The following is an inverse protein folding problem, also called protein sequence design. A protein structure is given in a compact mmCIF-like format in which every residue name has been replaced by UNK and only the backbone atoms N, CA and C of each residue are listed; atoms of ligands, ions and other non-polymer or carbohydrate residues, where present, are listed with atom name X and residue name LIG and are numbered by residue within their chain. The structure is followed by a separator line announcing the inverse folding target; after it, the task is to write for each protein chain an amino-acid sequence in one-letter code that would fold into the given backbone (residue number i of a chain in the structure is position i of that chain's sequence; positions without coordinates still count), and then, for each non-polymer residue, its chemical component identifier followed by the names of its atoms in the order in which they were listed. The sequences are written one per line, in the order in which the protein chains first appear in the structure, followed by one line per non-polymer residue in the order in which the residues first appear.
data_IF_714722850842
#
_entry.id   IF_714722850842
#
_cell.length_a   1.000
_cell.length_b   1.000
_cell.length_c   1.000
_cell.angle_alpha   90.00
_cell.angle_beta   90.00
_cell.angle_gamma   90.00
#
_symmetry.space_group_name_H-M   'P 1'
#
loop_
_entity.id
_entity.type
_entity.pdbx_description
1 polymer ?
#
# COMPACT_ATOMS: atom_id res chain seq x y z
N UNK A 1 7.51 -23.95 33.04
CA UNK A 1 7.41 -22.39 33.05
C UNK A 1 7.64 -22.15 31.41
N UNK A 2 6.88 -21.78 30.65
CA UNK A 2 7.19 -21.83 29.11
C UNK A 2 7.36 -19.70 28.78
N UNK A 3 8.52 -19.48 28.58
CA UNK A 3 8.42 -18.19 27.88
C UNK A 3 7.72 -17.84 27.06
N UNK A 4 6.89 -17.19 27.18
CA UNK A 4 5.72 -16.16 26.10
C UNK A 4 6.80 -15.81 25.55
N UNK A 5 7.33 -16.38 23.88
CA UNK A 5 8.12 -15.78 23.15
C UNK A 5 7.66 -14.49 22.47
N UNK A 6 7.76 -13.17 23.36
CA UNK A 6 7.22 -12.04 22.48
C UNK A 6 7.73 -11.96 21.05
N UNK A 7 6.58 -12.27 20.16
CA UNK A 7 6.83 -11.95 18.91
C UNK A 7 7.25 -10.66 18.85
N UNK A 8 8.38 -10.53 18.36
CA UNK A 8 9.26 -9.32 18.06
C UNK A 8 9.13 -8.84 16.74
N UNK A 9 8.02 -7.99 16.02
CA UNK A 9 8.33 -7.40 14.77
C UNK A 9 9.55 -7.16 14.49
N UNK A 10 9.75 -7.19 13.62
CA UNK A 10 11.75 -7.03 12.75
C UNK A 10 11.46 -5.56 12.84
N UNK A 11 12.41 -4.58 12.87
CA UNK A 11 12.46 -3.02 12.81
C UNK A 11 12.20 -2.88 11.02
N UNK A 12 12.73 -3.51 10.31
CA UNK A 12 12.86 -4.24 8.77
C UNK A 12 11.23 -3.99 8.43
N UNK A 13 10.54 -4.52 8.76
CA UNK A 13 9.21 -5.07 8.79
C UNK A 13 8.24 -3.25 8.43
N UNK A 14 9.12 -2.75 10.23
CA UNK A 14 8.12 -1.55 9.83
C UNK A 14 8.72 -0.37 9.08
N UNK A 15 10.28 -0.73 9.08
CA UNK A 15 10.82 0.38 8.22
C UNK A 15 10.03 0.00 6.61
N UNK A 16 9.27 -0.74 6.12
CA UNK A 16 8.81 -1.54 4.93
C UNK A 16 7.60 0.08 4.67
N UNK A 17 6.78 -0.30 6.03
CA UNK A 17 5.62 0.70 5.95
C UNK A 17 6.17 2.34 6.12
N UNK A 18 6.77 2.27 6.98
CA UNK A 18 7.74 3.59 7.18
C UNK A 18 8.06 4.28 5.23
N UNK A 19 8.75 3.55 4.88
CA UNK A 19 9.47 4.03 3.46
C UNK A 19 8.13 4.56 2.21
N UNK A 20 7.39 2.95 2.21
CA UNK A 20 6.16 3.37 1.60
C UNK A 20 5.50 4.66 1.56
N UNK A 21 5.22 5.02 2.73
CA UNK A 21 4.20 5.79 3.29
C UNK A 21 5.32 6.96 3.01
N UNK A 22 6.49 7.38 3.29
CA UNK A 22 7.05 8.77 3.17
C UNK A 22 7.56 8.70 1.41
N UNK A 23 7.18 7.63 0.89
CA UNK A 23 7.68 8.05 -0.50
C UNK A 23 6.34 7.74 -1.37
N UNK A 24 5.24 7.68 -1.32
CA UNK A 24 3.38 8.00 -1.73
C UNK A 24 2.68 8.41 -0.63
N UNK A 25 2.56 9.97 -1.23
CA UNK A 25 2.02 10.99 0.05
C UNK A 25 -0.16 10.18 -0.21
N UNK A 26 -0.54 9.91 -1.02
CA UNK A 26 -1.61 9.39 -1.53
C UNK A 26 -2.12 8.02 -0.64
N UNK A 27 -1.02 6.99 -0.42
CA UNK A 27 -1.50 6.43 0.59
C UNK A 27 -1.91 7.08 2.05
N UNK A 28 -3.26 7.02 2.15
CA UNK A 28 -3.65 7.13 3.63
C UNK A 28 -3.46 5.91 4.79
N UNK A 29 -3.59 4.95 4.27
CA UNK A 29 -2.68 3.93 5.47
C UNK A 29 -2.79 2.46 4.25
N UNK A 30 -2.13 1.88 5.12
CA UNK A 30 -1.62 0.24 4.92
C UNK A 30 -1.88 -0.32 5.85
N UNK A 31 -2.20 -1.40 5.68
CA UNK A 31 -2.73 -2.54 6.60
C UNK A 31 -2.12 -4.11 6.31
N UNK A 32 -1.53 -4.71 7.02
CA UNK A 32 -1.08 -6.23 6.65
C UNK A 32 -1.84 -7.13 7.70
N UNK A 33 -2.35 -7.87 7.16
CA UNK A 33 -2.87 -9.28 7.99
C UNK A 33 -1.85 -10.61 7.79
N UNK A 34 -1.42 -11.08 8.89
CA UNK A 34 -0.50 -12.28 8.85
C UNK A 34 -1.13 -13.61 8.69
N UNK A 35 -2.94 -13.35 8.94
CA UNK A 35 -3.72 -14.77 8.67
C UNK A 35 -3.50 -15.22 7.01
N UNK A 36 -3.36 -13.82 6.17
CA UNK A 36 -3.66 -14.06 4.94
C UNK A 36 -2.16 -13.86 4.14
N UNK A 37 -1.08 -13.16 4.93
CA UNK A 37 -0.07 -12.72 3.92
C UNK A 37 -0.44 -11.64 3.09
N UNK A 38 -1.46 -10.87 3.19
CA UNK A 38 -1.62 -9.47 2.76
C UNK A 38 -1.70 -8.42 3.20
N UNK A 39 -1.09 -7.19 2.19
CA UNK A 39 -1.20 -5.86 2.41
C UNK A 39 -2.37 -5.47 1.98
N UNK A 40 -3.29 -4.79 2.54
CA UNK A 40 -4.15 -3.59 1.85
C UNK A 40 -3.48 -1.63 1.86
N UNK A 41 -3.42 -1.77 0.80
CA UNK A 41 -3.10 -0.19 0.74
C UNK A 41 -4.43 0.23 0.60
N UNK A 42 -4.99 2.05 1.41
CA UNK A 42 -6.09 2.63 1.44
C UNK A 42 -5.89 4.05 1.12
N UNK A 43 -6.78 4.49 0.33
CA UNK A 43 -6.58 5.79 0.01
C UNK A 43 -8.12 6.47 -0.15
N UNK A 44 -7.87 7.75 -0.40
CA UNK A 44 -9.10 8.67 0.41
C UNK A 44 -9.38 9.70 -1.04
N UNK A 45 -10.82 9.41 -1.30
CA UNK A 45 -11.06 10.42 -2.40
C UNK A 45 -12.21 11.50 -1.75
N UNK A 46 -12.27 12.75 -1.59
CA UNK A 46 -13.29 13.60 -1.55
C UNK A 46 -14.41 13.06 -2.73
N UNK A 47 -15.77 13.36 -1.76
CA UNK A 47 -16.71 13.26 -2.75
C UNK A 47 -17.73 11.26 -2.28
N UNK A 48 -18.20 11.53 -3.57
CA UNK A 48 -18.72 9.67 -4.00
C UNK A 48 -18.09 9.28 -5.27
N UNK A 49 -17.39 8.39 -4.94
CA UNK A 49 -17.14 8.06 -6.86
C UNK A 49 -18.22 7.14 -6.87
N UNK A 50 -18.83 7.42 -8.71
CA UNK A 50 -19.76 6.71 -8.91
C UNK A 50 -19.28 5.27 -9.12
N UNK A 51 -20.30 4.76 -9.09
CA UNK A 51 -19.94 2.92 -9.72
C UNK A 51 -18.84 2.81 -11.21
N UNK A 52 -19.73 3.04 -12.30
CA UNK A 52 -19.17 3.47 -13.56
C UNK A 52 -17.43 3.72 -13.44
N UNK A 53 -17.10 4.61 -12.68
CA UNK A 53 -16.22 5.35 -12.41
C UNK A 53 -15.14 4.21 -11.71
N UNK A 54 -15.82 3.97 -10.57
CA UNK A 54 -14.98 2.46 -10.06
C UNK A 54 -14.31 1.23 -10.91
N UNK A 55 -15.86 0.92 -11.70
CA UNK A 55 -15.46 -0.02 -12.31
C UNK A 55 -14.73 0.30 -13.47
N UNK A 56 -14.69 1.37 -14.45
CA UNK A 56 -13.85 1.93 -15.41
C UNK A 56 -12.01 1.99 -14.42
N UNK A 57 -11.69 2.59 -13.62
CA UNK A 57 -10.85 2.35 -12.92
C UNK A 57 -9.83 1.21 -12.57
N UNK A 58 -10.56 0.43 -12.30
CA UNK A 58 -10.18 -0.82 -11.14
C UNK A 58 -10.04 -1.68 -12.58
N UNK A 59 -10.91 -1.88 -13.59
CA UNK A 59 -10.32 -2.90 -15.10
C UNK A 59 -9.03 -2.23 -15.62
N UNK A 60 -9.29 -0.50 -15.60
CA UNK A 60 -7.63 0.01 -16.29
C UNK A 60 -6.54 -0.56 -15.47
N UNK A 61 -6.71 -0.83 -14.12
CA UNK A 61 -5.49 -0.95 -12.95
C UNK A 61 -5.13 -2.43 -13.64
N UNK A 62 -6.41 -3.30 -13.37
CA UNK A 62 -6.48 -4.50 -13.47
C UNK A 62 -5.27 -5.01 -15.11
N UNK A 63 -6.19 -4.44 -16.24
CA UNK A 63 -5.44 -4.12 -17.56
C UNK A 63 -3.82 -3.81 -17.54
N UNK A 64 -3.20 -3.10 -16.72
CA UNK A 64 -2.00 -2.45 -16.62
C UNK A 64 -1.39 -3.25 -15.88
N UNK A 65 -1.46 -3.95 -15.29
CA UNK A 65 -0.95 -5.14 -14.02
C UNK A 65 -0.69 -6.13 -14.76
N UNK A 66 -1.95 -6.49 -15.58
CA UNK A 66 -1.26 -7.44 -16.26
C UNK A 66 -0.27 -7.38 -17.52
N UNK A 67 -0.94 -6.88 -17.81
CA UNK A 67 0.20 -6.27 -19.04
C UNK A 67 1.85 -6.24 -18.53
N UNK A 68 1.84 -5.24 -17.46
CA UNK A 68 3.19 -5.13 -16.34
C UNK A 68 3.46 -6.73 -16.52
N UNK A 69 3.07 -7.63 -15.72
CA UNK A 69 3.89 -9.22 -15.31
C UNK A 69 3.59 -9.42 -16.38
N UNK A 70 3.20 -9.71 -17.56
CA UNK A 70 3.30 -10.67 -18.56
C UNK A 70 4.62 -10.11 -19.53
N UNK A 71 5.00 -8.88 -19.39
CA UNK A 71 6.39 -8.27 -19.71
C UNK A 71 7.42 -9.15 -18.89
N UNK A 72 7.31 -8.86 -17.46
CA UNK A 72 8.08 -9.42 -16.90
C UNK A 72 7.92 -10.80 -16.74
N UNK A 73 7.88 -11.69 -17.53
CA UNK A 73 7.73 -13.21 -17.34
C UNK A 73 7.35 -13.77 -15.56
N UNK A 74 6.29 -12.76 -15.47
CA UNK A 74 5.68 -13.42 -14.08
C UNK A 74 4.39 -13.23 -13.97
N UNK A 75 3.02 -13.88 -12.76
CA UNK A 75 1.95 -14.30 -12.97
C UNK A 75 1.72 -13.27 -11.46
N UNK A 76 0.42 -12.27 -11.28
CA UNK A 76 -0.35 -12.33 -10.01
C UNK A 76 -0.92 -13.28 -9.67
N UNK A 77 -0.74 -13.51 -8.33
CA UNK A 77 -1.48 -14.54 -7.49
C UNK A 77 -2.95 -13.91 -6.93
N UNK A 78 -2.89 -12.69 -6.36
CA UNK A 78 -4.34 -12.16 -5.82
C UNK A 78 -4.31 -10.56 -5.70
N UNK A 79 -5.41 -9.99 -6.39
CA UNK A 79 -5.53 -8.87 -5.82
C UNK A 79 -6.75 -8.11 -6.00
N UNK A 80 -7.25 -7.71 -4.90
CA UNK A 80 -8.28 -7.31 -4.81
C UNK A 80 -8.63 -5.93 -4.65
N UNK A 81 -9.90 -5.41 -5.35
CA UNK A 81 -9.86 -3.80 -4.97
C UNK A 81 -11.46 -3.76 -4.50
N UNK A 82 -11.92 -2.89 -3.54
CA UNK A 82 -13.15 -2.86 -2.80
C UNK A 82 -13.30 -1.32 -2.57
N UNK A 83 -14.05 -0.88 -2.75
CA UNK A 83 -14.67 0.71 -2.43
C UNK A 83 -15.89 0.66 -1.40
N UNK A 84 -15.80 1.76 -0.80
CA UNK A 84 -16.37 1.84 0.25
C UNK A 84 -16.71 3.68 0.99
N UNK A 85 -17.74 3.72 0.37
CA UNK A 85 -18.20 5.35 0.14
C UNK A 85 -18.62 5.58 1.96
N UNK A 86 -18.16 6.46 2.46
CA UNK A 86 -18.52 6.63 3.73
C UNK A 86 -18.88 8.73 3.71
N UNK A 87 -20.07 8.81 4.26
CA UNK A 87 -20.87 10.18 3.67
C UNK A 87 -20.37 11.03 1.93
N UNK A 88 -19.41 11.95 2.90
CA UNK A 88 -18.63 12.58 1.49
C UNK A 88 -17.17 12.26 1.62
N UNK A 89 -17.13 11.00 1.59
CA UNK A 89 -15.33 10.20 1.05
C UNK A 89 -15.64 9.14 0.67
N UNK A 90 -14.74 9.23 -0.52
CA UNK A 90 -14.48 7.15 -0.71
C UNK A 90 -13.71 6.92 -0.55
N UNK A 91 -13.17 5.68 0.08
CA UNK A 91 -12.27 4.93 0.66
C UNK A 91 -11.88 3.96 -0.90
N UNK A 92 -10.63 3.97 -1.37
CA UNK A 92 -10.10 2.63 -2.45
C UNK A 92 -9.48 1.59 -1.16
N UNK A 93 -9.90 0.68 -1.31
CA UNK A 93 -8.75 0.07 -1.01
C UNK A 93 -8.23 -1.25 -1.79
N UNK A 94 -6.80 -1.01 -2.21
CA UNK A 94 -5.99 -2.49 -2.83
C UNK A 94 -5.85 -3.43 -2.23
N UNK A 95 -5.88 -4.56 -2.35
CA UNK A 95 -5.65 -6.11 -1.56
C UNK A 95 -4.48 -6.56 -2.14
N UNK A 96 -3.14 -7.13 -1.81
CA UNK A 96 -2.44 -7.29 -2.23
C UNK A 96 -1.60 -8.74 -1.31
N UNK A 97 -1.10 -9.95 -2.07
CA UNK A 97 -0.54 -10.87 -1.75
C UNK A 97 1.36 -10.21 -1.72
N UNK A 98 1.60 -10.49 -0.39
CA UNK A 98 3.34 -10.16 0.05
C UNK A 98 4.27 -10.70 -1.08
N UNK A 99 3.74 -11.70 -1.51
CA UNK A 99 4.82 -12.99 -1.93
C UNK A 99 5.04 -12.56 -3.66
N UNK A 100 4.03 -12.04 -3.62
CA UNK A 100 4.09 -11.50 -5.56
C UNK A 100 4.31 -9.88 -5.48
N UNK A 101 4.36 -9.31 -4.61
CA UNK A 101 4.08 -7.67 -4.53
C UNK A 101 5.91 -7.45 -4.62
N UNK A 102 5.94 -6.01 -5.86
CA UNK A 102 6.95 -5.39 -5.80
C UNK A 102 6.66 -3.91 -5.90
N UNK A 103 7.69 -3.27 -5.87
CA UNK A 103 7.93 -2.14 -5.79
C UNK A 103 7.11 -1.39 -6.75
N UNK A 104 7.61 -1.40 -8.05
CA UNK A 104 7.23 -1.09 -9.74
C UNK A 104 4.98 -1.35 -9.41
N UNK A 105 4.55 -2.06 -9.19
CA UNK A 105 3.48 -2.63 -8.98
C UNK A 105 2.72 -1.45 -7.85
N UNK A 106 2.98 -0.96 -6.60
CA UNK A 106 2.64 0.18 -6.44
C UNK A 106 3.06 1.32 -6.74
N UNK A 107 3.99 1.38 -7.46
CA UNK A 107 4.06 2.73 -8.35
C UNK A 107 3.26 2.65 -9.39
N UNK A 108 2.74 1.62 -10.47
CA UNK A 108 1.85 1.83 -10.99
C UNK A 108 0.45 1.99 -10.40
N UNK A 109 0.23 1.15 -9.12
CA UNK A 109 -1.12 1.52 -8.63
C UNK A 109 -1.26 3.02 -8.10
N UNK A 110 -0.32 3.86 -7.18
CA UNK A 110 -0.37 5.17 -6.88
C UNK A 110 -0.48 5.44 -8.43
N UNK A 111 0.48 6.00 -9.68
CA UNK A 111 0.29 6.88 -10.50
C UNK A 111 -1.39 6.47 -11.45
N UNK A 112 -1.91 5.30 -11.34
CA UNK A 112 -3.07 5.35 -11.91
C UNK A 112 -4.21 5.90 -11.16
N UNK A 113 -3.93 6.04 -9.75
CA UNK A 113 -4.54 6.46 -8.62
C UNK A 113 -4.79 8.24 -8.68
N UNK A 114 -3.47 8.25 -8.72
CA UNK A 114 -3.05 10.11 -9.40
C UNK A 114 -4.06 10.14 -10.59
N UNK A 115 -3.66 9.95 -11.70
CA UNK A 115 -4.25 9.93 -12.73
C UNK A 115 -6.00 10.18 -12.63
N UNK A 116 -6.11 9.07 -12.45
CA UNK A 116 -7.69 9.48 -12.09
C UNK A 116 -8.59 10.49 -10.73
N UNK A 117 -7.59 10.18 -10.16
CA UNK A 117 -8.41 11.06 -8.85
C UNK A 117 -7.60 12.31 -7.94
N UNK A 118 -6.12 13.06 -8.70
CA UNK A 118 -5.46 13.44 -8.24
C UNK A 118 -6.35 15.57 -7.53
N UNK A 119 -7.19 15.40 -8.66
CA UNK A 119 -8.02 16.73 -8.11
C UNK A 119 -8.84 16.11 -6.63
N UNK A 120 -9.42 15.06 -6.35
CA UNK A 120 -10.31 14.64 -5.46
C UNK A 120 -9.33 14.31 -4.37
N UNK A 121 -8.17 13.81 -4.32
CA UNK A 121 -7.24 13.17 -3.32
C UNK A 121 -7.00 13.49 -2.48
N UNK A 122 -7.95 12.95 -0.80
CA UNK A 122 -7.18 13.76 0.49
C UNK A 122 -5.38 13.03 0.56
N UNK A 123 -4.47 13.87 0.00
CA UNK A 123 -3.12 13.44 0.02
C UNK A 123 -3.05 15.11 1.51
N UNK A 124 -2.63 14.20 2.19
CA UNK A 124 -1.10 14.75 3.45
C UNK A 124 0.14 15.68 2.97
N UNK A 125 -0.04 16.94 2.77
CA UNK A 125 0.96 17.55 2.14
C UNK A 125 2.03 18.30 2.55
N UNK A 126 2.62 17.42 3.81
CA UNK A 126 3.69 17.43 4.72
C UNK A 126 4.57 16.45 4.05
N UNK A 127 4.51 16.18 2.33
CA UNK A 127 5.30 14.85 2.14
C UNK A 127 6.96 16.14 1.52
N UNK A 128 8.09 14.87 2.38
CA UNK A 128 8.97 15.25 2.16
C UNK A 128 10.15 16.00 1.30
N UNK A 129 9.79 16.87 1.30
CA UNK A 129 10.78 18.16 -0.27
C UNK A 129 12.67 17.97 0.30
N UNK A 130 13.12 17.02 -0.89
CA UNK A 130 14.52 17.02 -1.16
C UNK A 130 15.33 16.24 -0.49
N UNK A 131 15.01 14.56 -0.86
CA UNK A 131 15.64 13.55 -0.61
C UNK A 131 15.89 12.69 -1.93
N UNK A 132 16.73 12.17 -2.32
CA UNK A 132 16.90 11.45 -3.66
C UNK A 132 16.16 10.50 -3.58
N UNK A 133 15.25 10.59 -4.44
CA UNK A 133 14.26 9.32 -4.81
C UNK A 133 14.60 8.32 -5.32
N UNK A 134 15.85 7.78 -5.76
CA UNK A 134 16.67 6.63 -6.18
C UNK A 134 16.82 6.09 -5.28
N UNK A 135 17.66 6.58 -4.21
CA UNK A 135 17.93 6.01 -3.08
C UNK A 135 16.92 5.15 -2.13
N UNK A 136 15.52 6.07 -1.79
CA UNK A 136 14.39 5.43 -1.04
C UNK A 136 13.66 4.36 -2.12
N UNK A 137 13.68 3.82 -3.41
CA UNK A 137 13.32 2.84 -4.04
C UNK A 137 13.88 1.38 -4.02
N UNK A 138 14.96 1.37 -4.02
CA UNK A 138 16.21 0.29 -3.43
C UNK A 138 16.16 -0.22 -1.84
N UNK A 139 16.06 1.01 -0.85
CA UNK A 139 15.55 0.94 0.70
C UNK A 139 14.04 0.16 0.54
N UNK A 140 13.00 0.51 0.10
CA UNK A 140 12.08 -0.29 -0.22
C UNK A 140 11.77 -1.56 -0.66
N UNK A 141 12.54 -1.94 -1.86
CA UNK A 141 13.07 -3.07 -2.27
C UNK A 141 13.36 -3.99 -1.28
N UNK A 142 14.51 -4.08 -0.73
CA UNK A 142 15.07 -3.91 0.66
C UNK A 142 14.20 -4.66 1.38
N UNK A 143 13.45 -3.73 2.00
CA UNK A 143 12.24 -3.84 3.46
C UNK A 143 11.40 -4.75 2.73
N UNK A 144 10.97 -4.98 1.65
CA UNK A 144 10.13 -5.54 1.26
C UNK A 144 10.14 -6.77 0.81
N UNK A 145 11.43 -7.24 0.84
CA UNK A 145 12.13 -8.74 0.48
C UNK A 145 12.10 -9.10 2.29
N UNK A 146 12.61 -8.19 3.14
CA UNK A 146 12.82 -8.58 4.14
C UNK A 146 11.22 -9.32 5.15
N UNK A 147 10.16 -8.35 4.53
CA UNK A 147 9.06 -8.38 5.11
C UNK A 147 8.50 -9.78 4.55
N UNK A 148 8.17 -10.05 3.21
CA UNK A 148 8.41 -11.73 2.57
C UNK A 148 8.93 -12.69 3.14
N UNK A 149 9.84 -12.38 3.77
CA UNK A 149 10.84 -13.73 4.44
C UNK A 149 10.42 -13.72 5.72
N UNK A 150 9.74 -12.25 6.46
CA UNK A 150 9.45 -12.21 8.02
C UNK A 150 7.90 -13.43 8.46
N UNK A 151 7.70 -13.65 9.08
CA UNK A 151 6.92 -14.76 9.23
C UNK A 151 6.67 -13.56 10.35
N UNK A 152 5.53 -12.07 10.37
CA UNK A 152 5.03 -11.64 11.00
C UNK A 152 3.56 -12.44 11.75
N UNK A 153 3.92 -12.79 12.91
CA UNK A 153 2.85 -13.17 13.44
C UNK A 153 1.62 -11.92 14.26
N UNK A 154 2.27 -10.57 13.70
CA UNK A 154 1.47 -9.53 14.10
C UNK A 154 0.61 -8.66 13.44
N UNK A 155 -1.01 -8.39 13.59
CA UNK A 155 -1.02 -7.15 12.64
C UNK A 155 -0.16 -5.88 12.92
N UNK A 156 -0.35 -5.45 11.59
CA UNK A 156 0.23 -4.24 11.52
C UNK A 156 -0.75 -3.04 10.98
N UNK A 157 -0.44 -2.10 11.37
CA UNK A 157 -1.45 -0.78 10.51
C UNK A 157 -0.21 0.37 11.02
N UNK A 158 -0.41 0.86 9.49
CA UNK A 158 0.11 2.27 9.27
C UNK A 158 -0.39 3.09 8.97
N UNK A 159 -0.68 4.44 9.44
CA UNK A 159 -1.27 5.99 8.88
C UNK A 159 -0.87 7.07 9.19
N UNK A 160 -1.35 8.22 8.33
CA UNK A 160 -0.78 9.25 8.41
C UNK A 160 -2.06 10.15 9.45
N UNK A 161 -0.83 10.99 10.22
CA UNK A 161 -1.68 11.56 11.36
C UNK A 161 -0.90 13.09 11.44
N UNK A 162 -1.87 14.18 11.03
CA UNK A 162 -0.89 15.07 11.21
C UNK A 162 1.04 15.45 10.21
N UNK A 163 0.74 14.90 9.42
CA UNK A 163 2.27 14.89 8.92
C UNK A 163 3.25 14.00 9.14
N UNK A 164 2.71 13.18 10.38
CA UNK A 164 3.84 11.95 10.66
C UNK A 164 2.87 10.57 10.13
N UNK A 165 3.94 9.59 10.12
CA UNK A 165 3.59 8.22 9.90
C UNK A 165 3.73 7.40 11.81
N UNK A 166 2.32 6.65 11.55
CA UNK A 166 1.81 5.93 12.87
C UNK A 166 2.13 4.89 12.76
N UNK A 167 2.88 3.61 13.23
CA UNK A 167 2.93 2.39 12.99
C UNK A 167 2.34 1.65 13.98
N UNK A 168 1.13 0.34 14.20
CA UNK A 168 0.84 0.01 15.76
C UNK A 168 1.14 -1.20 15.34
N UNK A 169 1.42 -1.80 16.18
CA UNK A 169 0.83 -3.79 16.35
C UNK A 169 -0.16 -3.96 17.03
N UNK A 170 -0.85 -4.77 16.24
CA UNK A 170 -2.28 -5.37 17.17
C UNK A 170 -2.18 -6.91 17.42
#
# INVERSE_FOLDING_TARGET
MARRKESRVSPDSIDFFVSIMLRYPEIATIKYDPARCRVKFTFIVSGVVSAQNRNKWADTLLKTLDAYYHLENKKISEIGIENTTCDQITLIEISRDVQTLCVNEIGIIVNLFKDRFAQDAMIDSYGLVGEDLLFRDEMIRHTLESLKHAQLEKKLIALRDEGRVLVFNK
#
